data_IF_625658194217
#
_entry.id   IF_625658194217
#
_cell.length_a   1.000
_cell.length_b   1.000
_cell.length_c   1.000
_cell.angle_alpha   90.00
_cell.angle_beta   90.00
_cell.angle_gamma   90.00
#
_symmetry.space_group_name_H-M   'P 1'
#
loop_
_entity.id
_entity.type
_entity.pdbx_description
1 polymer ?
#
# COMPACT_ATOMS: atom_id res chain seq x y z
N UNK A 1 2.11 -2.40 12.39
CA UNK A 1 1.55 -1.31 12.12
C UNK A 1 -0.26 -1.65 11.58
N UNK A 2 -0.87 -0.62 12.15
CA UNK A 2 -2.47 -1.48 11.80
C UNK A 2 -2.98 -2.08 10.52
N UNK A 3 -2.34 -0.57 9.46
CA UNK A 3 -3.19 -1.45 8.03
C UNK A 3 -2.46 -2.26 8.06
N UNK A 4 -1.54 -2.78 7.89
CA UNK A 4 -0.62 -3.94 7.59
C UNK A 4 -1.18 -5.01 7.79
N UNK A 5 -2.07 -5.30 9.00
CA UNK A 5 -2.50 -6.74 9.74
C UNK A 5 -4.02 -6.44 9.15
N UNK A 6 -4.75 -5.31 8.93
CA UNK A 6 -5.84 -5.46 7.59
C UNK A 6 -5.78 -5.99 6.06
N UNK A 7 -4.24 -5.63 5.79
CA UNK A 7 -3.49 -6.48 4.65
C UNK A 7 -4.07 -7.70 4.28
N UNK A 8 -3.33 -8.51 5.37
CA UNK A 8 -2.92 -9.57 5.89
C UNK A 8 -4.55 -10.55 6.10
N UNK A 9 -5.37 -9.93 6.99
CA UNK A 9 -6.69 -9.95 7.26
C UNK A 9 -7.78 -10.18 6.07
N UNK A 10 -7.70 -9.53 4.74
CA UNK A 10 -8.42 -8.99 3.59
C UNK A 10 -9.52 -7.67 3.97
N UNK A 11 -9.24 -6.73 5.27
CA UNK A 11 -10.07 -6.19 5.56
C UNK A 11 -10.59 -5.88 6.57
N UNK A 12 -11.88 -4.96 7.24
CA UNK A 12 -12.45 -4.30 6.40
C UNK A 12 -11.01 -3.22 6.26
N UNK A 13 -11.21 -2.70 4.88
CA UNK A 13 -10.50 -1.36 4.82
C UNK A 13 -11.69 0.10 5.06
N UNK A 14 -11.26 1.09 5.54
CA UNK A 14 -11.72 2.82 5.47
C UNK A 14 -12.08 3.08 4.39
N UNK A 15 -11.20 3.16 3.06
CA UNK A 15 -11.52 4.14 2.56
C UNK A 15 -11.23 2.74 0.74
N UNK A 16 -12.41 3.67 -0.13
CA UNK A 16 -12.78 2.97 -1.41
C UNK A 16 -11.51 2.57 -1.93
N UNK A 17 -10.19 3.22 -1.93
CA UNK A 17 -9.08 2.94 -2.53
C UNK A 17 -8.24 2.03 -2.09
N UNK A 18 -7.97 1.42 -0.87
CA UNK A 18 -7.50 0.47 -0.37
C UNK A 18 -8.03 -1.09 -1.11
N UNK A 19 -7.24 -1.52 -1.24
CA UNK A 19 -7.07 -2.65 -2.56
C UNK A 19 -6.85 -2.69 -3.56
N UNK A 20 -6.51 -1.03 -3.95
CA UNK A 20 -7.02 -0.76 -5.98
C UNK A 20 -5.48 -0.95 -6.23
N UNK A 21 -5.29 -0.85 -7.23
CA UNK A 21 -4.24 -1.59 -8.05
C UNK A 21 -3.41 -0.46 -7.96
N UNK A 22 -1.91 -0.43 -7.68
CA UNK A 22 -1.21 0.84 -7.87
C UNK A 22 0.00 0.73 -8.72
N UNK A 23 -0.55 1.44 -9.78
CA UNK A 23 0.24 1.51 -11.07
C UNK A 23 1.92 1.59 -11.36
N UNK A 24 2.83 1.67 -10.23
CA UNK A 24 4.28 2.17 -10.49
C UNK A 24 4.56 2.78 -11.73
N UNK A 25 3.72 3.66 -11.92
CA UNK A 25 4.37 4.49 -13.13
C UNK A 25 5.34 5.34 -13.13
N UNK A 26 6.10 5.54 -11.96
CA UNK A 26 7.44 6.20 -11.75
C UNK A 26 8.55 4.92 -11.74
N UNK A 27 7.99 4.21 -11.69
CA UNK A 27 9.03 2.71 -11.42
C UNK A 27 9.71 2.78 -10.06
N UNK A 28 9.58 3.68 -8.98
CA UNK A 28 10.05 3.80 -7.89
C UNK A 28 10.28 2.07 -7.32
N UNK A 29 8.98 1.35 -7.32
CA UNK A 29 9.36 0.08 -7.17
C UNK A 29 9.85 -0.92 -8.32
N UNK A 30 10.23 -2.21 -7.86
CA UNK A 30 10.89 -3.27 -8.91
C UNK A 30 9.80 -3.04 -9.85
N UNK A 31 10.16 -3.92 -11.32
CA UNK A 31 9.14 -3.74 -12.18
C UNK A 31 8.42 -5.42 -12.51
N UNK A 32 7.28 -5.14 -12.64
CA UNK A 32 6.11 -6.27 -12.43
C UNK A 32 5.46 -6.20 -13.11
N UNK A 33 4.45 -7.37 -13.54
CA UNK A 33 3.33 -7.06 -14.13
C UNK A 33 1.96 -6.18 -13.51
N UNK A 34 1.26 -5.50 -14.53
CA UNK A 34 0.05 -4.88 -14.23
C UNK A 34 -0.93 -5.29 -13.05
N UNK A 35 -1.14 -4.71 -12.08
CA UNK A 35 -2.26 -5.68 -11.13
C UNK A 35 -1.40 -6.05 -9.74
N UNK A 36 0.13 -6.31 -10.35
CA UNK A 36 0.58 -6.93 -9.00
C UNK A 36 1.05 -5.74 -7.87
N UNK A 37 1.01 -4.79 -8.00
CA UNK A 37 0.26 -4.07 -7.04
C UNK A 37 -0.53 -3.39 -6.10
N UNK A 38 -1.28 -3.44 -5.32
CA UNK A 38 -2.26 -2.85 -4.29
C UNK A 38 -1.69 -1.44 -3.35
N UNK A 39 -2.65 -0.44 -3.37
CA UNK A 39 -2.45 0.25 -2.33
C UNK A 39 -3.64 0.70 -1.13
N UNK A 40 -2.98 0.76 0.23
CA UNK A 40 -3.71 0.52 1.38
C UNK A 40 -3.60 2.08 1.87
N UNK A 41 -4.47 3.06 3.09
CA UNK A 41 -4.11 4.03 3.46
C UNK A 41 -3.66 4.02 4.65
N UNK A 42 -2.57 4.54 5.28
CA UNK A 42 -2.37 4.79 6.02
C UNK A 42 -2.63 5.95 7.24
N UNK A 43 -3.91 5.71 8.33
CA UNK A 43 -4.29 6.75 8.42
C UNK A 43 -3.37 7.48 9.12
N UNK A 44 -3.62 8.68 8.82
CA UNK A 44 -2.90 10.12 9.25
C UNK A 44 -3.67 11.07 9.91
N UNK A 45 -2.90 10.60 11.64
CA UNK A 45 -3.83 11.79 12.42
C UNK A 45 -4.13 13.03 12.17
N UNK A 46 -5.40 13.47 12.86
CA UNK A 46 -6.24 14.93 12.53
C UNK A 46 -6.64 15.05 11.08
N UNK A 47 -6.11 14.17 9.78
CA UNK A 47 -6.34 14.34 8.72
C UNK A 47 -8.02 14.21 8.24
N UNK A 48 -8.27 15.04 7.33
CA UNK A 48 -9.91 14.76 7.57
C UNK A 48 -9.96 13.81 6.10
N UNK A 49 -9.15 13.94 4.90
CA UNK A 49 -8.96 12.98 3.94
C UNK A 49 -7.95 11.64 4.74
N UNK A 50 -7.79 10.77 3.10
CA UNK A 50 -6.44 9.84 3.27
C UNK A 50 -5.38 10.25 3.33
N UNK A 51 -4.88 11.50 3.75
CA UNK A 51 -3.60 12.05 3.78
C UNK A 51 -2.53 11.64 2.76
N UNK A 52 -1.24 11.50 3.00
CA UNK A 52 -0.21 11.30 2.13
C UNK A 52 0.21 9.89 2.30
N UNK A 53 -0.07 9.53 3.33
CA UNK A 53 0.82 8.35 3.88
C UNK A 53 0.14 7.10 3.18
N UNK A 54 0.76 6.01 2.65
CA UNK A 54 0.61 4.28 1.98
C UNK A 54 1.11 3.32 2.85
N UNK A 55 0.90 1.96 2.49
CA UNK A 55 1.38 1.16 2.15
C UNK A 55 0.93 0.62 0.74
N UNK A 56 2.07 0.37 0.24
CA UNK A 56 1.84 -0.72 -1.19
C UNK A 56 2.50 -2.43 -1.23
N UNK A 57 1.64 -3.13 -1.47
CA UNK A 57 2.07 -4.28 -1.56
C UNK A 57 2.23 -4.52 -3.06
N UNK A 58 3.01 -5.94 -3.04
CA UNK A 58 3.07 -6.57 -4.44
C UNK A 58 2.93 -8.25 -4.00
N UNK A 59 2.18 -8.78 -4.69
CA UNK A 59 1.92 -9.97 -4.97
C UNK A 59 0.82 -10.41 -5.78
N UNK A 60 1.10 -11.86 -6.06
CA UNK A 60 0.13 -12.57 -6.43
C UNK A 60 -1.28 -12.15 -6.17
N UNK A 61 -1.13 -12.71 -4.86
CA UNK A 61 -2.28 -12.99 -3.72
C UNK A 61 -1.73 -11.49 -2.30
N UNK A 62 -3.55 -10.61 -2.52
CA UNK A 62 -3.36 -9.39 -1.93
C UNK A 62 -3.32 -9.82 -0.33
N UNK A 63 -3.64 -10.93 0.12
CA UNK A 63 -3.46 -11.18 1.98
C UNK A 63 -2.16 -11.89 2.43
N UNK A 64 -1.49 -12.47 1.16
CA UNK A 64 -0.46 -12.96 1.43
C UNK A 64 0.93 -12.19 0.33
N UNK A 65 1.23 -10.82 0.69
CA UNK A 65 1.90 -10.57 -0.06
C UNK A 65 3.35 -10.85 0.09
N UNK A 66 4.17 -10.45 -1.05
CA UNK A 66 5.85 -10.89 -1.33
C UNK A 66 6.53 -9.73 -0.90
N UNK A 67 6.45 -8.56 -0.67
CA UNK A 67 6.69 -7.30 -0.24
C UNK A 67 5.62 -6.52 0.32
N UNK A 68 5.91 -5.42 0.82
CA UNK A 68 5.21 -4.60 0.98
C UNK A 68 6.31 -2.88 1.06
N UNK A 69 5.70 -1.60 1.20
CA UNK A 69 6.72 -0.67 0.56
C UNK A 69 5.60 0.52 1.56
N UNK A 70 5.94 1.25 2.42
CA UNK A 70 5.91 2.95 3.30
C UNK A 70 5.91 4.02 2.54
N UNK A 71 4.87 4.18 2.32
CA UNK A 71 5.69 5.94 1.18
C UNK A 71 4.77 6.85 2.72
N UNK A 72 5.37 7.90 3.03
CA UNK A 72 5.12 9.18 4.04
C UNK A 72 4.65 10.16 2.83
N UNK A 73 4.96 10.10 1.72
CA UNK A 73 5.34 11.37 0.97
C UNK A 73 4.46 11.57 -0.24
N UNK A 74 3.17 10.81 -0.12
CA UNK A 74 2.21 10.56 -1.30
C UNK A 74 3.26 9.61 -2.60
N UNK A 75 3.50 8.88 -2.65
CA UNK A 75 4.05 8.13 -3.52
C UNK A 75 5.33 8.62 -4.15
N UNK A 76 6.10 9.69 -3.63
CA UNK A 76 7.48 10.06 -3.94
C UNK A 76 8.35 9.36 -3.46
N UNK A 77 8.38 8.72 -2.58
CA UNK A 77 9.35 8.05 -1.68
C UNK A 77 8.82 6.32 -1.23
N UNK A 78 9.66 5.47 -1.39
CA UNK A 78 9.37 3.76 -0.94
C UNK A 78 10.58 3.77 0.34
N UNK A 79 10.08 3.34 1.14
CA UNK A 79 10.98 2.09 2.39
C UNK A 79 10.44 1.10 2.37
N UNK A 80 11.11 0.03 1.76
CA UNK A 80 10.25 -1.64 2.10
C UNK A 80 10.33 -1.93 3.76
N UNK A 81 9.11 -2.35 3.66
CA UNK A 81 8.87 -3.06 5.12
C UNK A 81 9.39 -4.39 5.18
N UNK A 82 10.77 -4.60 6.48
CA UNK A 82 11.32 -5.52 6.80
C UNK A 82 10.37 -6.12 7.90
N UNK A 83 9.58 -7.38 7.77
CA UNK A 83 9.77 -7.48 9.35
C UNK A 83 10.83 -8.42 9.77
#
# INVERSE_FOLDING_TARGET
MKTHGLILSGGPFPYSKDGSVFGNRERLLPLNKRGFYREYTVKTPGARNRGARRIVCGGTQPTAPEACYYTADHYASFRRIVQ
#
